data_IF_555723879436
#
_entry.id   IF_555723879436
#
_cell.length_a   1.000
_cell.length_b   1.000
_cell.length_c   1.000
_cell.angle_alpha   90.00
_cell.angle_beta   90.00
_cell.angle_gamma   90.00
#
_symmetry.space_group_name_H-M   'P 1'
#
loop_
_entity.id
_entity.type
_entity.pdbx_description
1 polymer ?
#
# COMPACT_ATOMS: atom_id res chain seq x y z
N UNK A 1 16.76 -4.57 28.42
CA UNK A 1 16.53 -4.27 26.76
C UNK A 1 15.76 -5.71 26.01
N UNK A 2 14.51 -4.51 25.72
CA UNK A 2 13.57 -5.56 25.21
C UNK A 2 13.50 -5.00 23.81
N UNK A 3 14.45 -5.80 22.77
CA UNK A 3 14.38 -5.59 21.46
C UNK A 3 13.52 -5.91 20.52
N UNK A 4 12.06 -5.38 20.87
CA UNK A 4 10.55 -6.18 19.75
C UNK A 4 11.28 -5.10 18.21
N UNK A 5 12.38 -5.41 17.55
CA UNK A 5 12.46 -5.06 16.42
C UNK A 5 11.51 -5.92 15.24
N UNK A 6 10.12 -5.49 15.88
CA UNK A 6 8.98 -6.33 15.10
C UNK A 6 9.04 -4.94 13.65
N UNK A 7 9.35 -5.51 13.04
CA UNK A 7 9.43 -4.62 11.68
C UNK A 7 7.51 -4.84 10.98
N UNK A 8 6.77 -3.64 11.59
CA UNK A 8 5.56 -3.49 11.10
C UNK A 8 5.04 -3.89 10.21
N UNK A 9 4.52 -4.72 9.53
CA UNK A 9 4.39 -4.78 8.33
C UNK A 9 2.88 -4.42 8.17
N UNK A 10 2.29 -3.20 7.12
CA UNK A 10 1.25 -2.67 6.94
C UNK A 10 0.22 -3.06 5.65
N UNK A 11 -0.81 -3.38 5.83
CA UNK A 11 -1.53 -4.02 5.18
C UNK A 11 -2.87 -3.32 5.13
N UNK A 12 -3.44 -2.76 3.65
CA UNK A 12 -4.80 -2.36 2.92
C UNK A 12 -5.13 -2.84 1.92
N UNK A 13 -6.60 -3.50 2.39
CA UNK A 13 -7.09 -3.78 1.30
C UNK A 13 -7.99 -2.35 0.58
N UNK A 14 -8.32 -2.45 -0.64
CA UNK A 14 -9.35 -1.28 -1.26
C UNK A 14 -10.39 -2.12 -2.27
N UNK A 15 -11.52 -1.94 -1.61
CA UNK A 15 -12.57 -2.47 -2.73
C UNK A 15 -13.14 -1.04 -3.48
N UNK A 16 -12.61 -1.70 -4.70
CA UNK A 16 -13.83 -0.78 -6.23
C UNK A 16 -14.99 -1.43 -5.99
N UNK A 17 -15.88 -0.29 -6.14
CA UNK A 17 -17.56 -0.92 -6.45
C UNK A 17 -18.02 -1.00 -7.39
N UNK A 18 -17.34 -0.27 -8.84
CA UNK A 18 -17.77 -0.12 -9.87
C UNK A 18 -16.93 -1.56 -10.52
N UNK A 19 -16.11 -1.75 -10.37
CA UNK A 19 -15.09 -2.65 -11.18
C UNK A 19 -15.29 -4.17 -10.69
N UNK A 20 -15.79 -3.96 -9.40
CA UNK A 20 -15.63 -5.49 -7.91
C UNK A 20 -14.12 -5.68 -7.76
N UNK A 21 -13.81 -4.86 -8.42
CA UNK A 21 -11.76 -5.55 -7.75
C UNK A 21 -11.42 -5.03 -6.57
N UNK A 22 -10.57 -5.85 -6.26
CA UNK A 22 -9.69 -5.92 -4.62
C UNK A 22 -8.11 -5.23 -5.59
N UNK A 23 -7.79 -3.82 -4.95
CA UNK A 23 -6.62 -3.94 -4.73
C UNK A 23 -5.70 -3.56 -3.85
N UNK A 24 -4.85 -4.46 -3.51
CA UNK A 24 -3.87 -4.18 -2.49
C UNK A 24 -2.61 -3.37 -2.10
N UNK A 25 -2.66 -2.31 -0.83
CA UNK A 25 -1.35 -2.01 -0.84
C UNK A 25 -1.02 -2.37 0.47
N UNK A 26 0.47 -2.95 0.46
CA UNK A 26 1.68 -3.29 1.30
C UNK A 26 2.70 -2.62 1.14
N UNK A 27 3.18 -2.14 3.20
CA UNK A 27 4.64 -1.39 2.74
C UNK A 27 5.05 -2.14 4.44
N UNK A 28 6.43 -1.68 4.50
CA UNK A 28 7.47 -1.75 5.87
C UNK A 28 6.64 -0.27 6.19
N UNK A 29 6.54 -0.10 7.82
CA UNK A 29 6.84 0.75 8.26
C UNK A 29 7.70 1.62 8.51
N UNK A 30 9.14 0.71 8.92
CA UNK A 30 10.59 0.96 9.19
C UNK A 30 11.00 1.90 8.26
N UNK A 31 10.86 1.39 7.05
CA UNK A 31 11.32 1.84 5.48
C UNK A 31 10.83 2.58 4.70
N UNK A 32 9.30 2.41 5.05
CA UNK A 32 8.57 2.68 3.96
C UNK A 32 8.30 2.38 2.74
N UNK A 33 9.17 1.15 2.50
CA UNK A 33 9.07 0.74 0.77
C UNK A 33 7.77 -0.06 0.85
N UNK A 34 6.81 -0.03 0.03
CA UNK A 34 5.91 -0.32 -0.41
C UNK A 34 5.47 -1.00 -1.74
N UNK A 35 4.31 -2.06 -2.02
CA UNK A 35 4.08 -2.51 -3.19
C UNK A 35 2.73 -2.59 -3.58
N UNK A 36 1.99 -2.38 -4.62
CA UNK A 36 0.45 -2.45 -4.59
C UNK A 36 0.49 -3.25 -6.08
N UNK A 37 -0.88 -4.46 -5.38
CA UNK A 37 -0.81 -5.17 -6.16
C UNK A 37 -2.76 -4.85 -7.16
N UNK A 38 -2.71 -4.91 -8.10
CA UNK A 38 -4.26 -4.98 -9.07
C UNK A 38 -4.70 -3.28 -9.05
N UNK A 39 -4.04 -2.25 -9.02
CA UNK A 39 -4.03 -1.14 -8.55
C UNK A 39 -5.67 -0.89 -9.82
N UNK A 40 -6.75 -0.12 -10.00
CA UNK A 40 -7.94 -0.07 -10.56
C UNK A 40 -7.20 1.55 -10.76
N UNK A 41 -7.30 1.94 -12.05
CA UNK A 41 -6.94 3.43 -12.87
C UNK A 41 -7.81 4.30 -12.00
N UNK A 42 -8.98 3.89 -12.02
CA UNK A 42 -9.99 5.16 -11.51
C UNK A 42 -9.89 5.62 -10.19
N UNK A 43 -9.01 4.61 -9.39
CA UNK A 43 -8.98 4.36 -7.67
C UNK A 43 -7.18 5.33 -7.37
N UNK A 44 -6.87 5.36 -8.99
CA UNK A 44 -5.01 5.64 -8.62
C UNK A 44 -4.65 7.51 -7.54
N UNK A 45 -5.52 8.00 -8.01
CA UNK A 45 -5.27 9.39 -7.44
C UNK A 45 -5.72 8.92 -6.07
N UNK A 46 -6.50 8.38 -5.18
CA UNK A 46 -7.14 7.94 -3.84
C UNK A 46 -5.55 6.77 -3.07
N UNK A 47 -5.09 6.28 -4.45
CA UNK A 47 -3.94 5.18 -3.62
C UNK A 47 -3.10 6.17 -3.60
N UNK A 48 -2.56 7.03 -4.58
CA UNK A 48 -1.42 7.79 -4.52
C UNK A 48 -2.00 8.77 -2.91
N UNK A 49 -2.81 9.27 -2.97
CA UNK A 49 -2.75 10.36 -2.00
C UNK A 49 -2.51 9.72 -0.63
N UNK A 50 -2.90 8.30 0.26
CA UNK A 50 -2.42 7.63 0.88
C UNK A 50 -0.61 7.02 0.94
N UNK A 51 -0.17 7.11 -0.49
CA UNK A 51 1.44 6.57 -0.59
C UNK A 51 1.70 8.39 -0.26
N UNK A 52 1.72 9.24 -0.74
CA UNK A 52 2.22 10.47 -0.70
C UNK A 52 2.23 10.86 0.73
N UNK A 53 1.17 10.96 1.16
CA UNK A 53 0.43 11.27 2.63
C UNK A 53 1.55 10.73 3.61
N UNK A 54 1.81 9.25 3.37
CA UNK A 54 2.18 8.47 4.61
C UNK A 54 4.07 8.49 3.92
N UNK A 55 4.29 8.93 2.90
CA UNK A 55 5.86 9.01 2.51
C UNK A 55 6.48 7.67 1.84
N UNK A 56 5.59 7.21 1.50
CA UNK A 56 5.84 5.40 1.20
C UNK A 56 6.33 5.33 -0.36
N UNK A 57 7.55 4.83 -0.28
CA UNK A 57 8.34 4.91 -1.49
C UNK A 57 7.78 3.37 -2.04
N UNK A 58 6.99 3.62 -3.40
CA UNK A 58 6.31 2.66 -4.05
C UNK A 58 7.62 1.74 -5.17
N UNK A 59 7.91 0.78 -4.15
CA UNK A 59 9.10 -0.50 -5.46
C UNK A 59 8.28 -0.97 -6.69
N UNK A 60 7.40 -1.51 -6.03
CA UNK A 60 6.68 -2.53 -7.40
C UNK A 60 4.84 -2.25 -7.15
N UNK A 61 4.67 -1.90 -8.70
CA UNK A 61 3.07 -2.51 -8.96
C UNK A 61 3.06 -3.49 -10.02
N UNK A 62 2.06 -3.99 -9.09
CA UNK A 62 1.86 -5.75 -10.03
C UNK A 62 0.57 -5.66 -10.45
N UNK A 63 0.21 -6.86 -11.59
CA UNK A 63 -0.73 -7.07 -11.66
C UNK A 63 -1.66 -8.51 -12.21
#
# INVERSE_FOLDING_TARGET
MNNNDESSFVFRQLFDKDTGTFTYLMFDSDTLEGLIIDPVKEQFDRSLQFIEELGIELKYAID
#
